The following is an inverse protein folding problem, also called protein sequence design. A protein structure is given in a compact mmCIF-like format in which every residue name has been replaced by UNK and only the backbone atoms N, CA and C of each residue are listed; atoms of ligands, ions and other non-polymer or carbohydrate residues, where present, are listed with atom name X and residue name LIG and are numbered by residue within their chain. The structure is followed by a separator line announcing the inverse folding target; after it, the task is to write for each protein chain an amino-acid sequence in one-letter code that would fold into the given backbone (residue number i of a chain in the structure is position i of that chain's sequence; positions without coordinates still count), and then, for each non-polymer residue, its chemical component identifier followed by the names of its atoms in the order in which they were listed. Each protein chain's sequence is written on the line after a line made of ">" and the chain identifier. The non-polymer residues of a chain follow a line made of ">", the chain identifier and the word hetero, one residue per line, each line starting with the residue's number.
data_IF_980930706211
#
_entry.id   IF_980930706211
#
_cell.length_a   1.000
_cell.length_b   1.000
_cell.length_c   1.000
_cell.angle_alpha   90.00
_cell.angle_beta   90.00
_cell.angle_gamma   90.00
#
_symmetry.space_group_name_H-M   'P 1'
#
loop_
_entity.id
_entity.type
_entity.pdbx_description
1 polymer ?
#
# COMPACT_ATOMS: atom_id res chain seq x y z
N UNK A 1 16.70 -8.62 -7.13
CA UNK A 1 15.72 -7.29 -7.04
C UNK A 1 14.66 -7.45 -7.13
N UNK A 2 13.82 -8.72 -8.20
CA UNK A 2 12.29 -8.85 -7.72
C UNK A 2 12.15 -9.77 -6.63
N UNK A 3 12.80 -10.43 -6.10
CA UNK A 3 12.96 -11.07 -5.47
C UNK A 3 12.73 -10.65 -3.79
N UNK A 4 13.67 -9.71 -3.65
CA UNK A 4 13.67 -8.70 -2.18
C UNK A 4 12.25 -8.07 -2.36
N UNK A 5 12.15 -7.38 -3.51
CA UNK A 5 10.48 -6.85 -2.95
C UNK A 5 9.31 -7.74 -3.08
N UNK A 6 9.52 -8.96 -3.24
CA UNK A 6 8.28 -10.17 -3.15
C UNK A 6 8.19 -10.41 -1.59
N UNK A 7 9.78 -10.35 -0.89
CA UNK A 7 10.26 -10.71 0.21
C UNK A 7 9.25 -9.30 1.12
N UNK A 8 9.59 -8.47 0.58
CA UNK A 8 8.86 -7.25 1.72
C UNK A 8 7.34 -7.30 1.54
N UNK A 9 7.16 -7.36 0.75
CA UNK A 9 5.53 -7.23 0.48
C UNK A 9 5.11 -8.50 0.71
N UNK A 10 5.36 -9.87 1.22
CA UNK A 10 5.06 -11.07 1.94
C UNK A 10 5.61 -10.85 3.54
N UNK A 11 5.88 -10.10 3.62
CA UNK A 11 6.30 -9.64 4.95
C UNK A 11 5.33 -8.86 5.41
N UNK A 12 5.05 -7.61 4.18
CA UNK A 12 3.77 -6.99 5.19
C UNK A 12 2.65 -7.29 5.09
N UNK A 13 2.02 -8.42 4.23
CA UNK A 13 0.98 -8.78 4.16
C UNK A 13 1.15 -10.10 5.32
N UNK A 14 2.17 -10.97 5.84
CA UNK A 14 1.92 -11.71 7.04
C UNK A 14 1.80 -10.77 8.29
N UNK A 15 1.84 -9.96 8.32
CA UNK A 15 1.96 -8.73 9.58
C UNK A 15 0.26 -8.40 9.90
N UNK A 16 -0.36 -8.41 8.37
CA UNK A 16 -1.79 -8.29 8.25
C UNK A 16 -1.99 -9.02 8.54
N UNK A 17 -1.86 -10.00 8.24
CA UNK A 17 -3.47 -11.83 8.43
C UNK A 17 -3.13 -11.70 9.98
N UNK A 18 -2.13 -11.22 10.81
CA UNK A 18 -2.55 -11.76 12.34
C UNK A 18 -3.75 -11.01 13.07
N UNK A 19 -4.57 -9.81 11.97
CA UNK A 19 -5.15 -9.30 12.59
C UNK A 19 -6.82 -10.35 11.98
N UNK A 20 -7.98 -10.11 13.00
CA UNK A 20 -9.09 -11.24 12.23
C UNK A 20 -9.21 -10.59 11.32
N UNK A 21 -9.90 -11.10 10.21
CA UNK A 21 -10.54 -11.34 9.06
C UNK A 21 -12.34 -10.51 9.81
N UNK A 22 -13.03 -9.58 9.70
CA UNK A 22 -14.11 -9.78 10.31
C UNK A 22 -14.83 -8.71 8.95
N UNK A 23 -15.64 -8.41 9.13
CA UNK A 23 -16.51 -7.49 8.16
C UNK A 23 -15.80 -7.10 7.11
N UNK A 24 -16.79 -7.24 5.98
CA UNK A 24 -16.37 -6.74 4.88
C UNK A 24 -16.15 -5.07 4.91
N UNK A 25 -15.73 -4.62 4.19
CA UNK A 25 -15.74 -3.12 3.92
C UNK A 25 -15.45 -2.67 2.83
N UNK A 26 -16.20 -1.50 2.50
CA UNK A 26 -15.52 -1.00 1.10
C UNK A 26 -14.27 -0.67 1.42
N UNK A 27 -13.96 0.00 0.19
CA UNK A 27 -12.20 0.73 0.16
C UNK A 27 -12.41 2.29 0.26
N UNK A 28 -13.71 2.13 0.38
CA UNK A 28 -13.50 3.97 0.57
C UNK A 28 -12.91 4.39 1.30
N UNK A 29 -12.43 5.90 0.55
CA UNK A 29 -11.56 6.61 1.20
C UNK A 29 -10.01 6.06 0.64
N UNK A 30 -9.83 5.23 -0.08
CA UNK A 30 -8.60 5.07 -0.40
C UNK A 30 -8.75 5.52 -2.18
N UNK A 31 -7.87 5.47 -2.46
CA UNK A 31 -7.21 6.16 -3.71
C UNK A 31 -7.49 5.11 -5.08
N UNK A 32 -7.86 5.35 -6.06
CA UNK A 32 -8.35 4.65 -7.06
C UNK A 32 -6.11 3.78 -7.77
N UNK A 33 -7.06 2.96 -8.33
CA UNK A 33 -6.22 1.95 -8.43
C UNK A 33 -5.45 2.37 -10.25
N UNK A 34 -4.30 2.93 -10.33
CA UNK A 34 -3.70 3.15 -11.54
C UNK A 34 -3.98 2.02 -12.25
N UNK A 35 -4.24 2.19 -13.86
CA UNK A 35 -4.73 1.00 -15.05
C UNK A 35 -3.61 0.36 -14.94
N UNK A 36 -4.02 -1.21 -14.92
CA UNK A 36 -2.59 -1.89 -14.98
C UNK A 36 -1.95 -2.48 -13.91
N UNK A 37 -2.84 -2.36 -12.90
CA UNK A 37 -2.45 -2.56 -11.61
C UNK A 37 -2.79 -4.13 -11.30
N UNK A 38 -2.02 -4.44 -10.25
CA UNK A 38 -2.79 -6.05 -9.78
C UNK A 38 -3.01 -5.93 -9.04
N UNK A 39 -4.33 -6.47 -8.17
CA UNK A 39 -4.80 -5.96 -6.93
C UNK A 39 -5.40 -7.42 -6.48
N UNK A 40 -5.19 -8.00 -5.08
CA UNK A 40 -5.56 -9.18 -4.39
C UNK A 40 -6.08 -8.95 -3.14
N UNK A 41 -7.33 -9.82 -2.97
CA UNK A 41 -7.80 -9.53 -1.96
C UNK A 41 -7.33 -10.63 -0.42
N UNK A 42 -7.01 -10.72 0.92
CA UNK A 42 -6.79 -11.73 1.88
C UNK A 42 -7.57 -11.17 2.94
N UNK A 43 -8.25 -12.09 3.85
CA UNK A 43 -8.88 -12.32 4.84
C UNK A 43 -10.05 -11.48 4.98
N UNK A 44 -11.12 -11.97 3.62
CA UNK A 44 -12.44 -11.94 3.29
C UNK A 44 -12.52 -10.18 3.16
N UNK A 45 -11.36 -9.63 2.61
CA UNK A 45 -11.85 -7.98 2.00
C UNK A 45 -10.86 -7.07 2.75
N UNK A 46 -10.73 -7.59 4.16
CA UNK A 46 -10.09 -6.89 4.94
C UNK A 46 -9.02 -6.21 4.88
N UNK A 47 -7.86 -7.11 4.11
CA UNK A 47 -6.38 -6.35 3.51
C UNK A 47 -6.71 -6.66 1.68
N UNK A 48 -5.88 -5.58 1.72
CA UNK A 48 -5.73 -5.65 0.09
C UNK A 48 -4.16 -5.01 -0.39
N UNK A 49 -3.48 -6.03 -1.22
CA UNK A 49 -2.75 -6.11 -1.75
C UNK A 49 -2.44 -5.48 -3.11
N UNK A 50 -1.90 -4.19 -3.75
CA UNK A 50 -2.40 -3.66 -4.68
C UNK A 50 -0.73 -3.64 -5.60
N UNK A 51 -0.80 -3.64 -6.55
CA UNK A 51 1.14 -3.45 -7.43
C UNK A 51 0.95 -3.29 -8.74
N UNK A 52 1.69 -2.37 -9.01
CA UNK A 52 1.38 -1.46 -9.88
C UNK A 52 2.94 -0.69 -10.52
N UNK A 53 3.14 -0.86 -11.82
CA UNK A 53 4.51 -0.39 -12.09
C UNK A 53 4.11 1.33 -12.96
N UNK A 54 5.18 2.09 -12.59
CA UNK A 54 5.10 3.02 -12.90
C UNK A 54 6.15 4.05 -13.61
N UNK A 55 6.64 4.88 -13.84
CA UNK A 55 7.94 5.33 -14.91
C UNK A 55 8.64 6.37 -13.57
N UNK A 56 9.54 7.05 -14.04
CA UNK A 56 10.08 8.06 -12.67
C UNK A 56 10.60 7.42 -11.54
N UNK A 57 10.53 7.64 -10.28
CA UNK A 57 11.36 7.70 -9.30
C UNK A 57 10.78 7.07 -8.27
N UNK A 58 11.14 6.06 -7.79
CA UNK A 58 11.04 5.36 -6.41
C UNK A 58 9.85 6.47 -5.49
N UNK A 59 11.10 7.60 -5.47
CA UNK A 59 10.88 8.29 -4.45
C UNK A 59 9.25 9.61 -5.04
N UNK A 60 9.40 9.89 -6.07
CA UNK A 60 8.23 10.33 -6.84
C UNK A 60 6.87 9.59 -6.73
N UNK A 61 7.22 8.34 -6.97
CA UNK A 61 6.08 7.24 -7.27
C UNK A 61 5.07 7.56 -5.26
N UNK A 62 5.93 7.10 -4.61
CA UNK A 62 5.80 6.95 -3.11
C UNK A 62 5.11 8.55 -2.78
N UNK A 63 5.88 9.87 -3.09
CA UNK A 63 5.07 10.74 -2.79
C UNK A 63 3.67 10.59 -3.50
N UNK A 64 3.55 10.53 -4.75
CA UNK A 64 2.49 11.03 -5.36
C UNK A 64 1.24 10.03 -5.21
N UNK A 65 1.28 8.81 -4.55
CA UNK A 65 0.65 8.08 -3.95
C UNK A 65 0.26 8.19 -2.54
N UNK A 66 1.53 8.89 -1.56
CA UNK A 66 0.84 9.37 -0.54
C UNK A 66 -0.05 10.34 -0.51
N UNK A 67 0.24 11.55 -1.44
CA UNK A 67 -0.57 12.55 -1.55
C UNK A 67 -2.03 12.37 -1.77
N UNK A 68 -2.55 11.27 -2.91
CA UNK A 68 -3.60 10.78 -3.03
C UNK A 68 -4.12 10.35 -1.71
N UNK A 69 -3.70 9.72 -1.12
CA UNK A 69 -4.00 8.99 -0.08
C UNK A 69 -4.79 10.74 0.75
N UNK A 70 -3.78 11.34 1.63
CA UNK A 70 -3.68 12.19 2.33
C UNK A 70 -4.90 13.34 1.81
N UNK A 71 -5.17 13.57 -0.20
CA UNK A 71 -6.34 14.42 -0.16
C UNK A 71 -7.75 13.60 0.10
N UNK A 72 -7.94 11.92 0.55
CA UNK A 72 -9.19 11.36 0.65
C UNK A 72 -9.19 11.51 2.26
N UNK A 73 -8.14 11.96 3.18
CA UNK A 73 -8.28 12.31 4.56
C UNK A 73 -7.48 11.30 5.72
N UNK A 74 -6.45 10.37 4.52
CA UNK A 74 -5.39 9.96 5.63
C UNK A 74 -3.85 10.78 5.83
N UNK A 75 -3.53 10.37 6.86
CA UNK A 75 -2.48 10.90 7.24
C UNK A 75 -1.09 10.46 7.87
N UNK A 76 -0.20 11.03 7.23
CA UNK A 76 0.91 9.92 7.25
C UNK A 76 1.59 9.89 8.74
N UNK A 77 2.02 8.68 9.20
CA UNK A 77 2.84 8.41 10.32
C UNK A 77 4.10 9.11 10.26
N UNK A 78 4.92 8.98 11.58
CA UNK A 78 6.34 9.62 11.53
C UNK A 78 7.41 8.87 11.27
N UNK A 79 7.03 7.47 10.49
CA UNK A 79 7.82 6.46 10.36
C UNK A 79 8.23 6.59 9.06
N UNK A 80 7.61 7.70 7.96
CA UNK A 80 7.94 7.64 6.45
C UNK A 80 9.21 7.85 6.01
N UNK A 81 9.64 7.22 4.61
CA UNK A 81 10.59 7.34 4.68
C UNK A 81 10.26 7.76 3.15
N UNK A 82 11.53 8.39 2.39
CA UNK A 82 10.70 8.66 0.89
C UNK A 82 10.14 7.17 -0.32
N UNK A 83 10.63 6.37 0.20
CA UNK A 83 10.32 5.50 -0.36
C UNK A 83 9.22 4.36 0.25
N UNK A 84 8.84 4.67 1.43
CA UNK A 84 8.32 3.67 2.35
C UNK A 84 7.22 4.98 2.96
N UNK A 85 6.26 4.67 2.46
CA UNK A 85 5.16 5.62 3.26
C UNK A 85 4.00 4.28 4.32
N UNK A 86 3.78 5.25 5.83
CA UNK A 86 2.58 4.48 6.31
C UNK A 86 1.75 5.13 6.26
N UNK A 87 0.05 5.39 6.26
CA UNK A 87 -0.70 6.42 6.31
C UNK A 87 -1.61 5.56 7.22
N UNK A 88 -2.38 6.44 8.05
CA UNK A 88 -3.44 5.79 8.91
C UNK A 88 -4.80 6.58 9.00
N UNK A 89 -6.01 6.51 8.62
CA UNK A 89 -7.36 6.86 9.15
C UNK A 89 -8.18 6.43 9.54
N UNK A 90 -8.53 6.52 10.69
CA UNK A 90 -9.51 6.29 11.54
C UNK A 90 -8.67 5.12 12.42
N UNK A 91 -9.29 3.75 12.23
CA UNK A 91 -8.96 2.21 11.87
C UNK A 91 -8.25 1.84 11.22
N UNK A 92 -7.89 2.36 10.26
CA UNK A 92 -7.55 1.53 9.09
C UNK A 92 -5.97 1.84 8.70
N UNK A 93 -5.19 1.03 7.96
CA UNK A 93 -3.34 1.48 7.96
C UNK A 93 -3.31 1.33 6.43
N UNK A 94 -2.63 2.18 5.52
CA UNK A 94 -1.96 1.95 4.31
C UNK A 94 -0.73 1.99 4.35
N UNK A 95 0.19 1.04 3.96
CA UNK A 95 1.32 0.75 3.63
C UNK A 95 1.68 1.20 2.24
N UNK A 96 2.81 2.12 1.70
CA UNK A 96 3.36 2.44 0.39
C UNK A 96 4.61 2.06 0.38
N UNK A 97 5.27 0.91 -0.32
CA UNK A 97 6.36 0.68 -0.50
C UNK A 97 6.98 0.66 -2.58
N UNK A 98 7.80 2.10 -2.75
CA UNK A 98 8.33 1.92 -3.93
C UNK A 98 9.82 1.14 -4.26
N UNK A 99 10.03 0.64 -5.75
CA UNK A 99 11.18 0.52 -5.53
C UNK A 99 11.46 0.96 -7.23
N UNK A 100 13.05 1.28 -7.36
CA UNK A 100 13.46 1.34 -8.63
C UNK A 100 13.77 0.15 -9.05
N UNK A 101 13.29 -0.08 -10.69
CA UNK A 101 14.70 -1.48 -11.24
C UNK A 101 14.42 -0.72 -12.23
N UNK A 102 15.49 -1.95 -13.17
CA UNK A 102 16.00 -1.27 -14.40
C UNK A 102 14.85 -0.91 -15.49
N UNK A 103 13.65 -1.67 -15.19
CA UNK A 103 12.42 -1.23 -16.12
C UNK A 103 11.31 -0.69 -15.64
N UNK A 104 11.83 -0.08 -14.25
CA UNK A 104 10.86 0.70 -13.74
C UNK A 104 10.43 1.25 -12.64
N UNK A 105 9.83 1.94 -12.19
CA UNK A 105 9.44 1.78 -10.78
C UNK A 105 8.23 0.81 -10.20
N UNK A 106 8.44 0.18 -9.33
CA UNK A 106 6.96 -0.82 -9.22
C UNK A 106 6.91 0.26 -7.63
N UNK A 107 5.36 0.04 -7.43
CA UNK A 107 5.13 0.12 -6.16
C UNK A 107 3.99 -0.75 -6.15
N UNK A 108 4.28 -1.09 -4.69
CA UNK A 108 3.40 -1.84 -3.84
C UNK A 108 2.73 -1.06 -2.76
N UNK A 109 1.16 -1.37 -2.33
CA UNK A 109 0.59 -0.95 -1.58
C UNK A 109 -0.35 -1.84 -0.65
N UNK A 110 -0.03 -1.56 0.66
CA UNK A 110 -0.96 -2.68 1.36
C UNK A 110 -2.16 -2.12 2.26
N UNK A 111 -3.02 -2.23 1.69
CA UNK A 111 -4.52 -1.49 2.61
C UNK A 111 -5.05 -2.10 3.63
N UNK A 112 -4.84 -2.13 4.66
CA UNK A 112 -5.81 -3.07 5.64
C UNK A 112 -6.62 -2.41 7.29
N UNK A 113 -7.65 -2.60 6.58
CA UNK A 113 -9.30 -1.88 7.32
C UNK A 113 -8.93 -2.97 8.96
N UNK A 114 -8.94 -1.50 10.08
CA UNK A 114 -9.37 -2.10 11.18
C UNK A 114 -8.31 -2.69 11.66
N UNK A 115 -7.30 -2.37 11.92
CA UNK A 115 -5.72 -2.60 12.40
C UNK A 115 -5.84 -2.25 13.96
N UNK A 116 -6.50 -0.50 13.81
CA UNK A 116 -5.85 0.13 15.06
C UNK A 116 -7.18 0.15 16.03
#
# INVERSE_FOLDING_TARGET
>A
MKVRRLIVAAALLACALAVPAGWFFQTSGAPSLPPGGWQSEIGGGRTSVNVWQTSGTAAAAAAAREAAYIAEGWTPAPVCTPTFKLLLRGHDLAAILAEDLPDGTTVTELLRHGVL
#
